data_IF_055837928163
#
_entry.id   IF_055837928163
#
_cell.length_a   1.000
_cell.length_b   1.000
_cell.length_c   1.000
_cell.angle_alpha   90.00
_cell.angle_beta   90.00
_cell.angle_gamma   90.00
#
_symmetry.space_group_name_H-M   'P 1'
#
loop_
_entity.id
_entity.type
_entity.pdbx_description
1 polymer ?
#
# COMPACT_ATOMS: atom_id res chain seq x y z
N UNK A 1 43.70 -47.44 44.62
CA UNK A 1 44.35 -47.77 45.64
C UNK A 1 44.87 -49.07 45.82
N UNK A 2 45.06 -50.15 44.68
CA UNK A 2 46.40 -51.57 44.84
C UNK A 2 47.18 -51.45 43.70
N UNK A 3 48.32 -51.46 44.30
CA UNK A 3 49.64 -51.17 43.87
C UNK A 3 50.33 -52.53 43.76
N UNK A 4 51.06 -52.86 42.61
CA UNK A 4 52.21 -53.48 42.45
C UNK A 4 51.61 -55.08 42.42
N UNK A 5 52.67 -55.70 41.13
CA UNK A 5 54.06 -56.05 40.91
C UNK A 5 54.30 -56.89 39.36
N UNK A 6 55.07 -57.11 38.93
CA UNK A 6 56.65 -56.77 38.86
C UNK A 6 57.22 -57.21 37.36
N UNK A 7 58.50 -56.82 37.00
CA UNK A 7 59.72 -57.51 36.61
C UNK A 7 59.36 -58.36 35.24
N UNK A 8 60.28 -57.71 34.29
CA UNK A 8 61.84 -57.88 33.82
C UNK A 8 61.57 -59.02 32.57
N UNK A 9 62.97 -59.33 31.94
CA UNK A 9 63.28 -57.84 30.57
C UNK A 9 63.94 -59.09 29.69
N UNK A 10 64.30 -58.31 28.37
CA UNK A 10 65.46 -58.16 27.63
C UNK A 10 65.80 -59.75 26.54
N UNK A 11 66.09 -59.34 25.40
CA UNK A 11 67.48 -59.66 24.36
C UNK A 11 66.66 -59.63 22.65
N UNK A 12 67.71 -58.30 22.16
CA UNK A 12 68.81 -57.99 21.84
C UNK A 12 69.04 -59.57 19.92
N UNK A 13 69.36 -58.22 19.28
CA UNK A 13 69.88 -58.71 17.93
C UNK A 13 69.73 -58.18 16.79
N UNK A 14 70.31 -57.14 16.51
CA UNK A 14 71.54 -57.42 15.46
C UNK A 14 71.09 -57.47 14.02
N UNK A 15 71.37 -57.38 12.64
CA UNK A 15 72.37 -56.45 12.23
C UNK A 15 72.41 -56.52 10.67
N UNK A 16 72.87 -55.27 9.87
CA UNK A 16 72.87 -55.02 8.25
C UNK A 16 72.09 -55.70 7.59
N UNK A 17 72.27 -55.29 6.16
CA UNK A 17 72.97 -53.85 5.68
C UNK A 17 72.47 -53.77 3.89
N UNK A 18 73.05 -52.55 3.67
CA UNK A 18 73.33 -52.58 2.20
C UNK A 18 72.31 -52.97 1.00
N UNK A 19 71.50 -51.99 0.28
CA UNK A 19 72.12 -51.67 -1.61
C UNK A 19 70.74 -51.08 -2.00
N UNK A 20 71.80 -50.08 -2.69
CA UNK A 20 70.57 -49.00 -3.69
C UNK A 20 70.09 -49.90 -4.90
N UNK A 21 69.00 -49.51 -4.96
CA UNK A 21 67.94 -49.47 -6.25
C UNK A 21 67.57 -47.80 -6.53
N UNK A 22 68.06 -47.37 -7.64
CA UNK A 22 67.41 -46.43 -8.65
C UNK A 22 66.53 -46.49 -9.58
N UNK A 23 64.85 -46.23 -9.30
CA UNK A 23 63.75 -46.70 -9.98
C UNK A 23 63.06 -45.44 -10.02
N UNK A 24 63.12 -44.66 -11.17
CA UNK A 24 62.15 -44.38 -12.01
C UNK A 24 61.15 -43.31 -11.53
N UNK A 25 61.30 -42.22 -11.37
CA UNK A 25 60.18 -41.29 -11.23
C UNK A 25 59.36 -41.24 -12.55
N UNK A 26 58.03 -42.01 -12.07
CA UNK A 26 57.11 -41.58 -13.49
C UNK A 26 56.27 -40.68 -12.50
N UNK A 27 56.17 -39.28 -13.45
CA UNK A 27 55.87 -38.06 -13.38
C UNK A 27 54.11 -38.29 -13.63
N UNK A 28 53.56 -38.14 -12.21
CA UNK A 28 52.16 -37.55 -13.00
C UNK A 28 51.68 -36.53 -13.34
N UNK A 29 50.73 -36.73 -14.88
CA UNK A 29 50.67 -35.75 -15.06
C UNK A 29 49.91 -34.13 -14.10
N UNK A 30 50.63 -33.08 -14.61
CA UNK A 30 50.52 -32.19 -13.39
C UNK A 30 48.92 -31.63 -13.89
N UNK A 31 47.98 -31.57 -13.18
CA UNK A 31 46.80 -31.06 -13.03
C UNK A 31 46.82 -29.91 -12.81
N UNK A 32 46.24 -28.67 -14.21
CA UNK A 32 46.61 -27.55 -14.29
C UNK A 32 44.91 -27.27 -13.65
N UNK A 33 45.57 -26.81 -12.06
CA UNK A 33 44.25 -26.29 -11.36
C UNK A 33 44.00 -25.15 -12.26
N UNK A 34 43.22 -24.64 -13.57
CA UNK A 34 42.64 -23.83 -13.78
C UNK A 34 42.39 -23.01 -12.50
N UNK A 35 42.11 -21.84 -12.24
CA UNK A 35 41.86 -20.56 -11.25
C UNK A 35 40.19 -20.65 -12.00
N UNK A 36 39.32 -21.46 -10.72
CA UNK A 36 38.24 -21.55 -11.05
C UNK A 36 37.58 -19.88 -11.06
N UNK A 37 37.39 -19.74 -12.10
CA UNK A 37 37.16 -18.28 -12.12
C UNK A 37 35.62 -18.01 -11.68
N UNK A 38 35.66 -17.54 -10.26
CA UNK A 38 34.49 -17.52 -9.26
C UNK A 38 33.86 -16.14 -10.62
N UNK A 39 32.99 -16.68 -10.83
CA UNK A 39 31.78 -15.97 -11.77
C UNK A 39 31.08 -15.54 -11.23
N UNK A 40 31.07 -14.19 -11.09
CA UNK A 40 30.43 -13.28 -10.15
C UNK A 40 29.08 -13.42 -10.77
N UNK A 41 28.36 -13.32 -9.45
CA UNK A 41 27.04 -13.22 -9.77
C UNK A 41 26.62 -12.18 -10.61
N UNK A 42 26.57 -12.14 -11.96
CA UNK A 42 25.53 -11.28 -13.09
C UNK A 42 24.48 -11.17 -12.61
N UNK A 43 24.53 -9.44 -11.08
CA UNK A 43 23.23 -9.63 -10.86
C UNK A 43 22.21 -9.17 -12.00
N UNK A 44 21.32 -9.83 -11.61
CA UNK A 44 20.14 -9.65 -13.00
C UNK A 44 19.58 -7.66 -12.95
N UNK A 45 20.56 -7.68 -14.19
CA UNK A 45 20.15 -5.64 -14.57
C UNK A 45 19.59 -4.83 -13.63
N UNK A 46 19.74 -4.83 -12.35
CA UNK A 46 18.83 -4.12 -11.66
C UNK A 46 18.88 -2.31 -11.98
N UNK A 47 18.20 -2.23 -13.68
CA UNK A 47 18.56 -1.47 -14.49
C UNK A 47 17.77 0.09 -13.77
N UNK A 48 18.93 0.98 -12.91
CA UNK A 48 18.57 1.76 -12.38
C UNK A 48 17.33 2.69 -12.06
N UNK A 49 16.16 2.20 -11.61
CA UNK A 49 15.00 2.73 -11.68
C UNK A 49 15.61 3.89 -10.61
N UNK A 50 15.32 5.06 -11.33
CA UNK A 50 15.35 6.29 -10.57
C UNK A 50 14.80 6.79 -9.60
N UNK A 51 14.72 7.11 -8.66
CA UNK A 51 14.28 6.87 -7.33
C UNK A 51 12.54 8.52 -8.12
N UNK A 52 11.60 8.08 -7.25
CA UNK A 52 10.30 8.91 -8.11
C UNK A 52 10.99 10.14 -7.76
N UNK A 53 11.05 10.42 -6.77
CA UNK A 53 11.25 11.69 -6.59
C UNK A 53 12.33 12.64 -7.44
N UNK A 54 12.87 12.11 -8.15
CA UNK A 54 13.85 12.61 -9.27
C UNK A 54 13.60 12.63 -10.70
N UNK A 55 12.18 12.17 -10.82
CA UNK A 55 11.52 11.47 -12.20
C UNK A 55 10.45 12.64 -12.40
N UNK A 56 10.70 13.22 -13.79
CA UNK A 56 9.60 13.88 -14.07
C UNK A 56 8.58 13.30 -14.80
N UNK A 57 8.18 12.48 -15.17
CA UNK A 57 7.14 11.62 -15.25
C UNK A 57 6.54 10.99 -14.00
N UNK A 58 6.77 10.52 -13.10
CA UNK A 58 6.71 10.01 -11.96
C UNK A 58 5.84 11.01 -11.09
N UNK A 59 6.20 12.40 -11.28
CA UNK A 59 5.61 13.74 -10.39
C UNK A 59 3.98 13.67 -11.68
N UNK A 60 4.47 13.61 -12.96
CA UNK A 60 3.23 14.14 -13.89
C UNK A 60 2.20 13.16 -13.41
N UNK A 61 2.40 11.60 -13.46
CA UNK A 61 1.45 10.84 -13.19
C UNK A 61 1.17 11.22 -11.82
N UNK A 62 1.64 11.49 -10.66
CA UNK A 62 1.21 11.40 -9.52
C UNK A 62 0.08 13.16 -9.65
N UNK A 63 0.47 14.19 -10.43
CA UNK A 63 -0.07 15.34 -10.35
C UNK A 63 -1.66 15.49 -10.80
N UNK A 64 -1.50 14.37 -12.33
CA UNK A 64 -2.31 14.67 -13.19
C UNK A 64 -3.72 13.97 -12.82
N UNK A 65 -3.10 12.90 -11.44
CA UNK A 65 -4.14 11.56 -11.52
C UNK A 65 -4.92 12.86 -10.32
N UNK A 66 -3.75 13.27 -9.10
CA UNK A 66 -4.24 14.18 -8.07
C UNK A 66 -5.34 15.40 -8.51
N UNK A 67 -4.79 15.75 -9.09
CA UNK A 67 -6.02 16.66 -9.99
C UNK A 67 -7.12 16.48 -10.64
N UNK A 68 -6.85 15.45 -11.38
CA UNK A 68 -8.53 15.04 -12.08
C UNK A 68 -9.28 14.61 -10.94
N UNK A 69 -8.64 13.57 -9.92
CA UNK A 69 -9.63 13.42 -8.64
C UNK A 69 -10.11 14.06 -7.68
N UNK A 70 -9.20 15.57 -7.36
CA UNK A 70 -9.62 16.38 -6.62
C UNK A 70 -10.78 17.26 -7.07
N UNK A 71 -10.65 17.24 -8.27
CA UNK A 71 -11.12 18.36 -9.52
C UNK A 71 -12.71 17.54 -9.22
N UNK A 72 -12.79 16.25 -9.88
CA UNK A 72 -13.96 15.20 -9.86
C UNK A 72 -15.07 15.26 -8.17
N UNK A 73 -14.09 15.24 -7.57
CA UNK A 73 -14.70 15.38 -6.18
C UNK A 73 -15.20 16.55 -5.52
N UNK A 74 -14.67 17.53 -5.73
CA UNK A 74 -14.94 19.00 -5.61
C UNK A 74 -16.38 19.66 -6.95
N UNK A 75 -16.15 18.86 -7.68
CA UNK A 75 -17.19 19.23 -8.92
C UNK A 75 -18.09 18.44 -8.08
N UNK A 76 -18.49 17.14 -8.37
CA UNK A 76 -19.44 16.18 -8.15
C UNK A 76 -20.33 16.58 -6.79
N UNK A 77 -19.44 16.98 -5.89
CA UNK A 77 -19.98 17.95 -4.72
C UNK A 77 -21.42 18.79 -4.66
N UNK A 78 -20.15 19.74 -5.48
CA UNK A 78 -20.83 21.36 -5.97
C UNK A 78 -21.88 20.81 -6.80
N UNK A 79 -21.92 19.79 -7.54
CA UNK A 79 -22.96 19.63 -8.23
C UNK A 79 -24.16 19.28 -7.88
N UNK A 80 -23.73 17.83 -7.05
CA UNK A 80 -24.86 17.60 -6.39
C UNK A 80 -26.00 18.33 -5.01
N UNK A 81 -24.64 19.16 -4.54
CA UNK A 81 -25.69 20.39 -3.46
C UNK A 81 -26.79 21.72 -4.54
N UNK A 82 -26.27 21.66 -5.48
CA UNK A 82 -27.07 22.48 -6.40
C UNK A 82 -28.38 21.79 -6.80
N UNK A 83 -28.30 20.87 -7.20
CA UNK A 83 -29.14 19.93 -8.68
C UNK A 83 -30.16 18.88 -7.33
N UNK A 84 -29.78 18.32 -6.63
CA UNK A 84 -30.53 17.10 -5.85
C UNK A 84 -31.58 17.20 -5.25
N UNK A 85 -31.57 18.50 -4.73
CA UNK A 85 -32.62 18.99 -3.49
C UNK A 85 -33.56 20.11 -4.44
N UNK A 86 -35.03 20.21 -4.28
CA UNK A 86 -36.27 20.77 -5.40
C UNK A 86 -35.00 22.72 -5.32
N UNK A 87 -34.34 22.94 -4.43
CA UNK A 87 -34.27 24.25 -4.38
C UNK A 87 -32.16 24.41 -4.10
N UNK A 88 -31.31 25.10 -4.82
CA UNK A 88 -29.87 24.75 -4.21
C UNK A 88 -29.63 24.84 -2.77
N UNK A 89 -29.08 24.04 -1.98
CA UNK A 89 -28.17 23.68 -0.76
C UNK A 89 -27.36 24.97 -0.39
N UNK A 90 -27.35 26.05 0.01
CA UNK A 90 -26.65 27.20 0.47
C UNK A 90 -26.00 26.66 1.77
N UNK A 91 -24.59 26.76 1.93
CA UNK A 91 -23.77 26.45 3.29
C UNK A 91 -23.46 27.46 3.77
N UNK A 92 -23.69 28.19 5.15
CA UNK A 92 -23.25 29.30 5.63
C UNK A 92 -21.77 28.46 6.65
N UNK A 93 -21.04 28.88 6.80
CA UNK A 93 -19.54 28.28 7.55
C UNK A 93 -20.14 27.80 8.89
N UNK A 94 -20.12 29.47 9.02
CA UNK A 94 -20.58 29.56 10.57
C UNK A 94 -21.60 28.76 10.91
N UNK A 95 -22.49 28.66 10.13
CA UNK A 95 -23.75 27.80 10.64
C UNK A 95 -23.19 26.29 11.41
N UNK A 96 -22.24 25.78 9.91
CA UNK A 96 -22.06 24.39 9.73
C UNK A 96 -21.45 24.18 10.81
N UNK A 97 -19.74 24.91 10.99
CA UNK A 97 -18.70 24.44 11.33
C UNK A 97 -19.15 24.32 12.76
N UNK A 98 -19.00 23.30 13.57
CA UNK A 98 -18.31 22.72 15.00
C UNK A 98 -20.36 22.68 16.07
N UNK A 99 -21.45 22.73 14.77
CA UNK A 99 -22.76 22.29 14.65
C UNK A 99 -23.10 20.89 14.57
N UNK A 100 -22.94 19.78 15.12
CA UNK A 100 -23.51 18.42 14.47
C UNK A 100 -25.13 18.70 14.38
N UNK A 101 -25.70 19.72 15.65
CA UNK A 101 -27.41 19.75 15.42
C UNK A 101 -27.78 20.30 13.91
N UNK A 102 -27.02 20.74 13.11
CA UNK A 102 -26.73 21.56 11.83
C UNK A 102 -27.94 20.49 10.98
N UNK A 103 -29.43 20.76 10.47
CA UNK A 103 -29.87 20.03 9.46
C UNK A 103 -30.07 20.67 8.23
N UNK A 104 -29.98 19.63 7.34
CA UNK A 104 -30.53 20.17 5.75
C UNK A 104 -31.94 20.34 5.32
N UNK A 105 -32.03 21.28 4.87
CA UNK A 105 -33.55 21.46 4.35
C UNK A 105 -34.10 20.34 3.62
N UNK A 106 -35.62 20.10 4.29
CA UNK A 106 -35.86 18.03 3.58
C UNK A 106 -35.95 18.01 1.96
N UNK A 107 -35.62 17.35 1.74
CA UNK A 107 -35.57 17.11 0.11
C UNK A 107 -35.77 15.47 -0.03
N UNK A 108 -36.62 14.78 -1.05
CA UNK A 108 -36.45 13.55 -1.17
C UNK A 108 -35.71 12.80 -2.06
N UNK A 109 -34.27 13.32 -1.97
CA UNK A 109 -33.48 12.71 -3.03
C UNK A 109 -33.71 12.27 -4.39
N UNK A 110 -32.98 11.56 -4.96
CA UNK A 110 -33.09 10.90 -6.30
C UNK A 110 -32.53 9.64 -6.95
N UNK A 111 -33.28 9.14 -7.47
CA UNK A 111 -32.83 7.74 -8.14
C UNK A 111 -31.78 7.91 -8.84
N UNK A 112 -30.42 7.25 -9.11
CA UNK A 112 -29.44 7.45 -9.81
C UNK A 112 -29.79 6.43 -10.54
N UNK A 113 -29.97 5.38 -9.61
CA UNK A 113 -29.42 4.06 -10.62
C UNK A 113 -30.61 2.64 -9.94
N UNK A 114 -31.41 2.53 -10.75
CA UNK A 114 -32.65 1.89 -10.52
C UNK A 114 -32.41 0.14 -10.78
N UNK A 115 -33.21 -0.89 -10.20
CA UNK A 115 -33.81 -0.65 -9.16
C UNK A 115 -33.24 -0.59 -7.38
N UNK A 116 -33.04 0.26 -6.98
CA UNK A 116 -32.48 0.74 -5.44
C UNK A 116 -30.76 0.32 -5.48
N UNK A 117 -29.94 0.62 -6.30
CA UNK A 117 -28.39 0.39 -6.10
C UNK A 117 -28.10 1.67 -5.79
N UNK A 118 -28.21 2.76 -6.50
CA UNK A 118 -27.97 3.81 -5.94
C UNK A 118 -28.96 5.22 -6.15
N UNK A 119 -29.00 6.08 -5.14
CA UNK A 119 -29.56 6.99 -4.95
C UNK A 119 -28.77 8.63 -4.44
N UNK A 120 -29.04 9.54 -5.14
CA UNK A 120 -28.33 10.95 -4.50
C UNK A 120 -29.19 11.35 -3.12
N UNK A 121 -28.73 11.32 -2.17
CA UNK A 121 -28.84 12.05 -1.01
C UNK A 121 -28.54 12.51 -0.11
N UNK A 122 -28.60 14.00 -0.25
CA UNK A 122 -27.72 15.06 0.69
C UNK A 122 -27.53 14.42 2.19
N UNK A 123 -26.07 14.56 2.51
CA UNK A 123 -25.94 14.18 3.80
C UNK A 123 -24.91 15.43 4.07
N UNK A 124 -24.90 16.19 5.37
CA UNK A 124 -23.54 17.29 6.01
C UNK A 124 -23.18 15.84 7.17
N UNK A 125 -21.59 15.45 7.11
CA UNK A 125 -20.47 14.47 7.79
C UNK A 125 -19.87 15.59 8.72
N UNK A 126 -20.09 15.84 9.66
CA UNK A 126 -19.49 16.67 11.00
C UNK A 126 -18.39 15.71 11.65
N UNK A 127 -18.58 14.44 11.31
CA UNK A 127 -17.21 13.07 12.10
C UNK A 127 -17.04 12.50 10.83
N UNK A 128 -15.90 11.64 10.88
CA UNK A 128 -15.56 10.07 10.10
C UNK A 128 -16.75 9.18 9.74
N UNK A 129 -16.35 8.28 9.02
CA UNK A 129 -17.34 7.10 9.23
C UNK A 129 -17.62 6.55 10.44
N UNK A 130 -18.68 6.20 10.29
CA UNK A 130 -20.04 6.30 11.64
C UNK A 130 -19.84 6.58 12.48
N UNK A 131 -20.23 8.53 12.12
CA UNK A 131 -20.24 9.45 12.84
C UNK A 131 -19.06 9.55 14.23
N UNK A 132 -18.45 8.80 14.47
CA UNK A 132 -17.33 8.73 15.18
C UNK A 132 -16.28 10.37 15.36
N UNK A 133 -16.30 10.74 15.92
CA UNK A 133 -15.56 12.28 16.01
C UNK A 133 -15.97 13.41 15.72
N UNK A 134 -17.41 13.85 15.99
CA UNK A 134 -18.62 14.38 15.48
C UNK A 134 -17.73 15.91 16.27
N UNK A 135 -17.59 16.73 15.45
CA UNK A 135 -17.40 17.63 16.00
C UNK A 135 -15.63 18.18 16.01
N UNK A 136 -15.08 17.31 15.48
CA UNK A 136 -13.31 17.12 15.92
C UNK A 136 -12.35 17.77 14.69
N UNK A 137 -13.41 18.37 14.00
CA UNK A 137 -13.16 18.88 12.09
C UNK A 137 -11.24 19.39 12.58
N UNK A 138 -11.03 20.24 13.10
CA UNK A 138 -9.54 20.30 13.39
C UNK A 138 -8.62 19.03 13.65
N UNK A 139 -9.32 18.03 14.06
CA UNK A 139 -8.56 16.35 14.24
C UNK A 139 -8.31 16.17 12.84
N UNK A 140 -9.41 16.01 12.07
CA UNK A 140 -8.85 14.82 10.66
C UNK A 140 -8.68 16.10 9.86
N UNK A 141 -7.94 16.84 10.08
CA UNK A 141 -7.46 18.61 9.50
C UNK A 141 -6.08 17.32 9.54
N UNK A 142 -5.87 17.45 10.72
CA UNK A 142 -4.39 17.09 11.36
C UNK A 142 -4.19 15.80 10.68
N UNK A 143 -4.57 15.17 10.91
CA UNK A 143 -4.51 13.58 10.26
C UNK A 143 -4.26 13.40 8.98
N UNK A 144 -5.43 14.49 8.01
CA UNK A 144 -4.94 14.98 5.96
C UNK A 144 -3.68 15.21 5.82
N UNK A 145 -3.66 16.32 6.98
CA UNK A 145 -1.99 16.71 6.54
C UNK A 145 -0.93 15.88 6.83
N UNK A 146 -0.97 14.70 8.29
CA UNK A 146 0.04 14.17 8.11
C UNK A 146 0.12 12.89 7.09
N UNK A 147 -0.74 12.29 6.69
CA UNK A 147 -1.34 11.62 5.83
C UNK A 147 -0.58 12.11 4.23
N UNK A 148 -0.62 13.21 4.10
CA UNK A 148 -0.21 13.75 2.52
C UNK A 148 1.06 13.96 2.89
N UNK A 149 2.07 14.25 4.04
CA UNK A 149 3.41 13.96 4.61
C UNK A 149 4.03 12.99 4.35
N UNK A 150 3.06 12.06 4.73
CA UNK A 150 3.53 10.47 4.53
C UNK A 150 3.51 9.59 3.49
N UNK A 151 2.09 10.46 2.52
CA UNK A 151 2.00 9.82 0.94
C UNK A 151 3.60 10.21 0.20
N UNK A 152 3.94 12.03 0.17
CA UNK A 152 4.60 12.25 -0.50
C UNK A 152 6.58 12.06 -0.06
N UNK A 153 6.37 11.39 1.30
CA UNK A 153 7.25 11.02 2.32
C UNK A 153 7.84 9.28 1.03
N UNK A 154 6.40 8.49 0.98
CA UNK A 154 6.54 7.32 0.50
C UNK A 154 6.65 7.48 -0.83
N UNK A 155 6.22 8.25 -1.98
CA UNK A 155 6.72 8.53 -3.30
C UNK A 155 7.85 8.73 -3.53
N UNK A 156 8.38 9.33 -2.58
CA UNK A 156 9.94 9.64 -2.81
C UNK A 156 10.78 8.72 -2.38
N UNK A 157 10.70 7.99 -1.35
CA UNK A 157 11.55 6.80 -0.89
C UNK A 157 11.43 5.84 -0.84
N UNK A 158 9.92 5.57 -1.42
CA UNK A 158 9.83 4.15 -1.28
C UNK A 158 9.37 3.66 -2.46
N UNK A 159 8.99 4.67 -3.64
CA UNK A 159 8.65 4.26 -5.36
C UNK A 159 10.11 4.63 -6.04
N UNK A 160 9.77 3.63 -7.38
CA UNK A 160 10.70 4.40 -8.71
C UNK A 160 9.98 4.92 -10.01
N UNK A 161 10.63 5.57 -10.17
CA UNK A 161 10.31 5.92 -11.81
C UNK A 161 8.96 4.98 -12.72
N UNK A 162 9.28 3.84 -12.34
CA UNK A 162 8.30 2.23 -13.22
C UNK A 162 7.82 2.09 -11.94
N UNK A 163 7.03 2.88 -11.18
CA UNK A 163 5.96 2.23 -9.91
C UNK A 163 4.89 2.90 -10.14
N UNK A 164 4.43 3.41 -11.33
CA UNK A 164 2.91 3.62 -11.34
C UNK A 164 1.85 3.41 -10.85
N UNK A 165 1.77 2.11 -10.62
CA UNK A 165 0.50 1.70 -9.96
C UNK A 165 0.33 2.47 -8.34
N UNK A 166 2.04 2.36 -7.95
CA UNK A 166 1.79 3.20 -6.53
C UNK A 166 2.03 4.51 -7.19
N UNK A 167 2.17 5.25 -7.51
CA UNK A 167 1.55 6.72 -8.00
C UNK A 167 0.60 7.27 -8.48
N UNK A 168 -0.59 6.16 -8.88
CA UNK A 168 -2.08 6.57 -8.85
C UNK A 168 -2.79 6.27 -7.55
N UNK A 169 -2.30 5.66 -6.80
CA UNK A 169 -3.07 4.65 -5.42
C UNK A 169 -2.51 5.93 -4.72
N UNK A 170 -0.87 6.33 -4.71
CA UNK A 170 -1.18 7.63 -3.58
C UNK A 170 -1.53 8.45 -3.97
N UNK A 171 -2.14 9.52 -5.44
CA UNK A 171 -2.46 10.38 -6.16
C UNK A 171 -3.84 9.92 -5.57
N UNK A 172 -4.38 8.96 -5.76
CA UNK A 172 -6.29 8.84 -4.72
C UNK A 172 -6.24 9.44 -3.84
N UNK A 173 -5.42 8.34 -2.39
CA UNK A 173 -5.47 9.23 -1.23
C UNK A 173 -5.27 10.02 -1.14
N UNK A 174 -4.12 10.64 -1.82
CA UNK A 174 -3.84 11.80 -1.69
C UNK A 174 -4.84 13.21 -1.94
N UNK A 175 -6.27 12.60 -3.06
CA UNK A 175 -7.11 13.75 -3.80
C UNK A 175 -7.92 13.45 -2.31
N UNK A 176 -8.51 12.81 -2.31
CA UNK A 176 -9.73 11.87 -1.21
C UNK A 176 -9.88 12.56 -0.13
N UNK A 177 -8.11 12.49 0.43
CA UNK A 177 -8.06 13.51 1.95
C UNK A 177 -7.86 14.76 1.25
N UNK A 178 -7.38 15.53 0.64
CA UNK A 178 -7.56 16.61 0.55
C UNK A 178 -9.11 17.14 -0.09
N UNK A 179 -9.91 16.48 -0.78
CA UNK A 179 -11.28 16.76 -1.05
C UNK A 179 -11.88 17.04 0.10
N UNK A 180 -11.93 15.91 1.05
CA UNK A 180 -12.69 16.00 2.16
C UNK A 180 -11.94 17.21 3.45
N UNK A 181 -10.94 17.38 3.38
CA UNK A 181 -10.16 18.04 3.72
C UNK A 181 -10.56 19.63 4.04
N UNK A 182 -10.48 20.14 2.26
CA UNK A 182 -11.39 21.24 1.68
C UNK A 182 -12.44 21.58 2.65
N UNK A 183 -13.85 20.40 2.49
CA UNK A 183 -15.42 20.61 2.56
C UNK A 183 -15.04 20.95 4.29
N UNK A 184 -13.78 20.69 5.08
CA UNK A 184 -13.82 20.80 6.13
C UNK A 184 -13.87 22.32 7.04
N UNK A 185 -13.26 22.85 5.77
CA UNK A 185 -11.98 23.80 5.83
C UNK A 185 -13.20 25.07 5.29
N UNK A 186 -13.55 24.39 3.90
CA UNK A 186 -14.80 25.85 3.03
C UNK A 186 -16.27 25.58 3.91
N UNK A 187 -16.75 24.86 4.18
CA UNK A 187 -18.24 24.34 4.63
C UNK A 187 -18.60 24.16 6.05
N UNK A 188 -17.51 23.39 6.91
CA UNK A 188 -17.15 23.40 7.99
C UNK A 188 -17.72 21.85 8.44
N UNK A 189 -18.06 21.09 7.30
CA UNK A 189 -18.69 19.44 7.29
C UNK A 189 -18.67 19.01 6.03
N UNK A 190 -18.10 17.86 5.64
CA UNK A 190 -18.06 16.73 4.46
C UNK A 190 -19.42 16.94 3.44
N UNK A 191 -19.14 16.92 2.46
CA UNK A 191 -20.36 16.80 1.77
C UNK A 191 -20.62 15.63 1.39
N UNK A 192 -21.48 14.67 1.66
CA UNK A 192 -22.28 13.51 1.58
C UNK A 192 -23.04 13.64 0.61
N UNK A 193 -23.17 12.53 -0.52
CA UNK A 193 -24.80 12.41 -1.66
C UNK A 193 -24.88 11.11 -2.36
N UNK A 194 -23.93 10.12 -2.10
CA UNK A 194 -24.15 8.54 -2.68
C UNK A 194 -24.33 7.85 -1.88
N UNK A 195 -25.62 7.04 -2.22
CA UNK A 195 -26.69 6.42 -0.88
C UNK A 195 -26.57 4.94 -1.47
N UNK A 196 -25.88 3.65 -1.25
CA UNK A 196 -25.75 2.95 -1.91
C UNK A 196 -26.65 1.40 -1.13
N UNK A 197 -27.57 1.18 -1.75
CA UNK A 197 -28.39 -0.23 -1.59
C UNK A 197 -29.78 0.36 -0.78
N UNK A 198 -30.25 1.63 -1.46
CA UNK A 198 -31.38 2.29 -0.27
C UNK A 198 -32.97 1.28 -0.30
N UNK A 199 -33.56 1.12 0.98
CA UNK A 199 -34.75 0.33 0.61
C UNK A 199 -34.25 -1.14 0.81
N UNK A 200 -32.87 -1.35 0.75
CA UNK A 200 -32.60 -2.69 1.39
C UNK A 200 -32.43 -3.39 2.91
N UNK A 201 -32.85 -4.36 2.89
CA UNK A 201 -32.59 -4.26 4.52
C UNK A 201 -32.14 -5.57 4.92
N UNK A 202 -31.57 -5.82 6.10
CA UNK A 202 -30.60 -6.86 6.61
C UNK A 202 -31.57 -7.55 6.93
N UNK A 203 -30.72 -8.91 6.94
CA UNK A 203 -31.51 -9.92 6.81
C UNK A 203 -32.04 -10.37 8.33
N UNK A 204 -33.35 -10.80 8.83
CA UNK A 204 -33.14 -11.63 10.25
C UNK A 204 -33.44 -10.51 11.37
N UNK A 205 -34.60 -8.95 10.56
CA UNK A 205 -34.29 -7.91 11.54
C UNK A 205 -32.67 -7.63 12.23
N UNK A 206 -31.90 -7.27 11.82
CA UNK A 206 -30.86 -6.64 11.97
C UNK A 206 -30.41 -5.78 11.93
N UNK A 207 -30.17 -4.94 12.89
CA UNK A 207 -29.66 -3.59 13.00
C UNK A 207 -28.27 -3.36 13.59
N UNK A 208 -28.02 -2.10 12.59
CA UNK A 208 -26.50 -1.88 12.66
C UNK A 208 -26.60 -0.53 14.19
N UNK A 209 -25.48 -0.72 15.06
CA UNK A 209 -24.88 0.05 15.94
C UNK A 209 -25.95 1.57 15.59
N UNK A 210 -26.58 2.13 15.56
CA UNK A 210 -27.88 3.19 15.39
C UNK A 210 -29.29 2.93 15.04
N UNK A 211 -29.16 1.86 14.74
CA UNK A 211 -30.45 1.15 15.09
C UNK A 211 -31.07 1.40 13.37
N UNK A 212 -30.50 1.57 12.23
CA UNK A 212 -30.90 1.37 10.86
C UNK A 212 -30.65 -0.43 10.33
N UNK A 213 -31.76 -0.70 9.99
CA UNK A 213 -31.89 -1.57 9.33
C UNK A 213 -31.50 -1.68 7.93
N UNK A 214 -31.28 -0.99 7.11
CA UNK A 214 -30.11 -1.05 5.71
C UNK A 214 -29.25 -1.64 5.83
N UNK A 215 -28.87 -2.33 4.31
CA UNK A 215 -27.65 -3.14 4.18
C UNK A 215 -26.35 -2.30 4.09
N UNK A 216 -26.79 -0.76 3.73
CA UNK A 216 -25.27 -0.02 3.90
C UNK A 216 -26.16 1.73 3.76
N UNK A 217 -25.90 1.90 5.79
CA UNK A 217 -26.71 3.27 5.87
C UNK A 217 -26.05 4.29 5.67
N UNK A 218 -24.97 4.77 4.73
CA UNK A 218 -24.18 4.88 5.21
C UNK A 218 -23.79 6.08 3.79
N UNK A 219 -23.85 6.95 3.70
CA UNK A 219 -23.79 8.21 2.95
C UNK A 219 -22.33 8.32 2.49
N UNK A 220 -21.84 8.77 1.31
CA UNK A 220 -20.25 8.68 1.05
C UNK A 220 -20.53 9.95 -0.10
N UNK A 221 -18.93 9.98 -0.75
CA UNK A 221 -19.09 10.86 -1.59
C UNK A 221 -17.43 10.32 -2.60
N UNK A 222 -17.01 11.06 -3.68
CA UNK A 222 -16.03 10.11 -5.13
C UNK A 222 -14.67 10.84 -3.87
N UNK A 223 -14.36 11.42 -2.79
CA UNK A 223 -13.28 11.67 -2.31
C UNK A 223 -13.08 10.00 -1.36
N UNK A 224 -14.23 9.74 -0.60
CA UNK A 224 -14.31 8.26 -0.33
C UNK A 224 -14.36 7.47 -1.18
N UNK A 225 -14.71 7.25 -2.47
CA UNK A 225 -14.31 6.08 -2.95
C UNK A 225 -12.89 5.94 -3.41
N UNK A 226 -11.99 7.39 -3.70
CA UNK A 226 -10.60 7.58 -4.28
C UNK A 226 -10.05 7.07 -2.78
N UNK A 227 -10.08 7.59 -1.63
CA UNK A 227 -9.25 6.79 -0.74
C UNK A 227 -9.26 5.38 -0.90
N UNK A 228 -10.80 4.45 -1.31
CA UNK A 228 -11.01 3.35 -1.11
C UNK A 228 -9.97 2.47 -2.17
N UNK A 229 -10.41 2.98 -3.35
CA UNK A 229 -9.87 2.86 -4.38
C UNK A 229 -8.07 2.62 -4.59
N UNK A 230 -7.57 3.54 -3.97
CA UNK A 230 -6.27 4.28 -4.30
C UNK A 230 -5.84 3.07 -2.74
N UNK A 231 -6.38 3.06 -1.72
CA UNK A 231 -5.52 1.94 -0.63
C UNK A 231 -5.83 0.36 -1.44
N UNK A 232 -6.33 0.16 -2.26
CA UNK A 232 -6.83 -0.95 -3.07
C UNK A 232 -5.95 -0.95 -3.84
N UNK A 233 -5.52 -0.16 -4.41
CA UNK A 233 -4.22 -0.08 -5.63
C UNK A 233 -2.90 0.05 -5.20
N UNK A 234 -2.88 0.61 -3.71
CA UNK A 234 -1.42 0.25 -3.12
C UNK A 234 -1.33 -0.87 -3.02
N UNK A 235 -2.11 -1.52 -2.12
CA UNK A 235 -2.11 -2.97 -1.80
C UNK A 235 -2.10 -4.18 -2.77
N UNK A 236 -2.68 -4.07 -4.19
CA UNK A 236 -1.56 -4.43 -5.32
C UNK A 236 -0.66 -4.10 -5.92
N UNK A 237 -0.24 -2.83 -5.85
CA UNK A 237 1.27 -2.55 -6.52
C UNK A 237 2.09 -3.12 -5.17
N UNK A 238 1.67 -3.24 -3.97
CA UNK A 238 3.03 -4.14 -3.06
C UNK A 238 3.00 -5.15 -3.32
N UNK A 239 1.46 -6.06 -3.35
CA UNK A 239 1.87 -7.56 -3.50
C UNK A 239 2.71 -7.74 -4.66
N UNK A 240 2.03 -6.93 -5.93
CA UNK A 240 3.14 -7.34 -7.06
C UNK A 240 4.55 -7.09 -6.83
N UNK A 241 4.90 -5.93 -6.60
CA UNK A 241 6.28 -6.01 -6.32
C UNK A 241 6.70 -6.65 -5.88
N UNK A 242 6.19 -7.38 -4.76
CA UNK A 242 7.11 -8.74 -3.93
C UNK A 242 7.31 -9.78 -4.94
N UNK A 243 5.94 -10.33 -5.63
CA UNK A 243 6.12 -10.88 -6.74
C UNK A 243 7.03 -11.12 -7.48
N UNK A 244 7.28 -10.24 -7.91
CA UNK A 244 8.77 -9.75 -8.95
C UNK A 244 9.48 -9.75 -7.91
N UNK A 245 9.75 -9.13 -6.93
CA UNK A 245 11.18 -9.77 -6.65
C UNK A 245 11.41 -10.90 -5.96
N UNK A 246 10.49 -12.00 -5.51
CA UNK A 246 10.66 -13.58 -5.14
C UNK A 246 10.79 -14.13 -6.66
N UNK A 247 10.03 -13.89 -7.33
CA UNK A 247 10.51 -14.02 -9.27
C UNK A 247 11.74 -13.99 -9.65
N UNK A 248 12.37 -12.55 -9.31
CA UNK A 248 13.78 -12.37 -9.84
C UNK A 248 14.75 -13.27 -8.85
N UNK A 249 14.39 -13.47 -7.29
CA UNK A 249 15.86 -13.83 -6.37
C UNK A 249 15.50 -15.68 -6.89
N UNK A 250 14.22 -16.16 -7.41
CA UNK A 250 14.27 -17.27 -7.71
C UNK A 250 15.07 -17.90 -8.80
N UNK A 251 14.92 -17.23 -9.88
CA UNK A 251 15.67 -17.16 -11.28
C UNK A 251 16.99 -17.04 -10.77
N UNK A 252 17.61 -16.13 -9.58
CA UNK A 252 19.28 -16.07 -9.70
C UNK A 252 19.71 -16.85 -8.96
N UNK A 253 19.21 -18.19 -8.13
CA UNK A 253 19.12 -19.01 -8.14
C UNK A 253 19.64 -20.41 -8.50
N UNK A 254 18.97 -20.45 -9.84
CA UNK A 254 19.01 -21.47 -10.36
C UNK A 254 20.64 -21.66 -10.79
N UNK A 255 20.79 -23.15 -10.54
CA UNK A 255 22.58 -23.23 -10.94
C UNK A 255 22.58 -23.59 -12.42
N UNK A 256 23.61 -22.93 -13.00
CA UNK A 256 23.85 -23.03 -14.14
C UNK A 256 24.37 -24.71 -14.64
N UNK A 257 23.69 -25.44 -15.16
CA UNK A 257 23.98 -26.77 -15.56
C UNK A 257 25.31 -26.51 -16.65
N UNK A 258 26.42 -27.12 -16.24
CA UNK A 258 27.53 -26.96 -17.50
C UNK A 258 26.79 -27.90 -18.32
N UNK A 259 27.18 -27.64 -19.57
CA UNK A 259 27.29 -28.39 -20.85
C UNK A 259 28.38 -29.20 -20.97
#
# INVERSE_FOLDING_TARGET
>A
MTSADSDTPASTTDSAASAGSEALVVSAPAERTAPSALVAPIAPAAFNAIPAWRSPAAWCVLFLVFIAAVSLDLWSKDWAFRTVAPQPVVLVYEQVSGNPGYSLPWHPGVTAIAPDLLDFHLVLNHGAVFGIGQGRGPLFIAFTVLAVCTALWVFGKHTSSRSHLSHIGLALVLAGGIGNMYDRIAVGAVRDFLHLFPHRELPWGLHWPGGSNEWFPWVFNIADSELIAGMLILMLAIHLNERRQARAAAIAVQPTTPA
#
